data_IF_716285923263
#
_entry.id   IF_716285923263
#
_cell.length_a   1.000
_cell.length_b   1.000
_cell.length_c   1.000
_cell.angle_alpha   90.00
_cell.angle_beta   90.00
_cell.angle_gamma   90.00
#
_symmetry.space_group_name_H-M   'P 1'
#
loop_
_entity.id
_entity.type
_entity.pdbx_description
1 polymer ?
#
# COMPACT_ATOMS: atom_id res chain seq x y z
N UNK A 1 -47.95 -3.20 48.76
CA UNK A 1 -48.62 -3.94 47.94
C UNK A 1 -47.83 -4.57 46.65
N UNK A 2 -47.96 -5.74 46.72
CA UNK A 2 -48.29 -6.78 45.44
C UNK A 2 -47.83 -6.61 43.66
N UNK A 3 -46.98 -7.73 43.23
CA UNK A 3 -46.68 -8.93 43.38
C UNK A 3 -46.23 -9.45 42.31
N UNK A 4 -44.93 -9.06 41.41
CA UNK A 4 -44.44 -10.39 40.89
C UNK A 4 -44.29 -10.12 39.21
N UNK A 5 -44.13 -11.40 38.33
CA UNK A 5 -43.52 -10.89 36.89
C UNK A 5 -43.59 -12.24 35.81
N UNK A 6 -44.05 -11.95 34.68
CA UNK A 6 -44.19 -12.46 33.52
C UNK A 6 -42.63 -13.60 33.16
N UNK A 7 -42.09 -14.66 34.37
CA UNK A 7 -42.58 -15.83 33.59
C UNK A 7 -42.11 -16.62 31.92
N UNK A 8 -40.68 -17.15 32.28
CA UNK A 8 -40.30 -18.66 32.04
C UNK A 8 -40.04 -18.87 30.01
N UNK A 9 -38.95 -19.26 29.34
CA UNK A 9 -38.48 -20.64 29.67
C UNK A 9 -37.05 -20.75 30.01
N UNK A 10 -36.88 -21.83 30.89
CA UNK A 10 -35.41 -22.84 30.73
C UNK A 10 -35.25 -23.50 30.07
N UNK A 11 -34.27 -23.68 29.29
CA UNK A 11 -33.87 -25.21 28.65
C UNK A 11 -32.72 -25.48 29.34
N UNK A 12 -32.25 -26.74 29.90
CA UNK A 12 -30.66 -27.05 30.68
C UNK A 12 -30.85 -28.55 30.19
N UNK A 13 -29.54 -28.80 29.61
CA UNK A 13 -28.83 -30.29 29.34
C UNK A 13 -28.01 -29.65 29.39
N UNK A 14 -26.81 -30.23 30.96
CA UNK A 14 -26.39 -31.37 30.85
C UNK A 14 -25.08 -31.53 30.22
N UNK A 15 -23.97 -31.90 30.60
CA UNK A 15 -23.73 -32.64 31.47
C UNK A 15 -21.58 -32.45 31.67
N UNK A 16 -21.08 -32.87 32.97
CA UNK A 16 -20.05 -32.93 33.86
C UNK A 16 -18.84 -33.50 32.43
N UNK A 17 -17.57 -32.77 33.27
CA UNK A 17 -16.30 -33.56 33.30
C UNK A 17 -15.11 -33.14 33.72
N UNK A 18 -14.85 -32.79 34.86
CA UNK A 18 -13.90 -33.98 35.51
C UNK A 18 -12.74 -33.30 35.29
N UNK A 19 -12.02 -33.09 36.53
CA UNK A 19 -10.54 -32.31 37.11
C UNK A 19 -9.51 -32.89 36.39
N UNK A 20 -8.72 -32.10 36.26
CA UNK A 20 -7.15 -33.05 35.70
C UNK A 20 -6.11 -31.54 36.76
N UNK A 21 -5.77 -31.52 37.24
CA UNK A 21 -4.48 -30.47 37.30
C UNK A 21 -3.27 -31.54 36.95
N UNK A 22 -2.42 -31.01 35.85
CA UNK A 22 -1.16 -31.18 35.76
C UNK A 22 -0.29 -29.85 35.78
N UNK A 23 0.12 -29.43 37.07
CA UNK A 23 1.30 -28.01 36.63
C UNK A 23 2.51 -28.75 36.15
N UNK A 24 3.04 -27.71 34.85
CA UNK A 24 4.53 -27.54 34.29
C UNK A 24 4.78 -26.47 34.67
N UNK A 25 6.12 -26.22 34.80
CA UNK A 25 6.80 -25.04 34.82
C UNK A 25 7.71 -24.18 33.65
N UNK A 26 7.81 -22.68 33.85
CA UNK A 26 8.79 -22.22 32.80
C UNK A 26 8.32 -22.63 31.75
N UNK A 27 8.53 -21.51 30.80
CA UNK A 27 9.50 -19.95 30.90
C UNK A 27 8.92 -19.16 29.55
N UNK A 28 10.19 -18.04 30.14
CA UNK A 28 10.03 -16.58 29.09
C UNK A 28 8.99 -16.06 29.01
N UNK A 29 9.50 -14.38 29.06
CA UNK A 29 8.36 -13.05 28.71
C UNK A 29 8.97 -12.70 27.41
N UNK A 30 8.36 -13.06 26.30
CA UNK A 30 8.83 -12.55 24.82
C UNK A 30 7.75 -12.29 23.69
N UNK A 31 6.45 -11.52 24.53
CA UNK A 31 5.26 -10.98 23.67
C UNK A 31 5.39 -9.83 23.05
N UNK A 32 6.96 -9.61 22.36
CA UNK A 32 6.60 -8.04 21.88
C UNK A 32 7.23 -8.14 20.63
N UNK A 33 7.46 -9.16 19.99
CA UNK A 33 8.59 -8.84 18.43
C UNK A 33 7.11 -10.08 17.51
N UNK A 34 5.99 -10.37 17.70
CA UNK A 34 5.74 -10.68 16.96
C UNK A 34 4.54 -10.03 16.46
N UNK A 35 4.21 -8.91 17.11
CA UNK A 35 3.03 -7.56 16.21
C UNK A 35 3.34 -6.49 15.40
N UNK A 36 4.43 -6.20 15.88
CA UNK A 36 5.24 -5.57 14.43
C UNK A 36 5.45 -6.11 13.34
N UNK A 37 5.70 -7.23 13.16
CA UNK A 37 6.28 -7.79 11.40
C UNK A 37 4.73 -8.46 11.10
N UNK A 38 3.73 -8.91 11.88
CA UNK A 38 2.85 -8.71 11.48
C UNK A 38 2.01 -8.04 10.85
N UNK A 39 2.34 -6.54 11.08
CA UNK A 39 1.20 -5.36 10.71
C UNK A 39 2.22 -4.78 9.21
N UNK A 40 3.44 -4.90 9.38
CA UNK A 40 4.44 -4.65 8.08
C UNK A 40 3.66 -5.32 7.47
N UNK A 41 3.78 -6.96 7.48
CA UNK A 41 3.32 -7.72 6.32
C UNK A 41 2.34 -7.47 5.90
N UNK A 42 1.09 -7.48 6.30
CA UNK A 42 -0.16 -6.85 5.70
C UNK A 42 -1.04 -5.83 5.55
N UNK A 43 0.46 -4.22 5.48
CA UNK A 43 0.90 -3.17 4.97
C UNK A 43 1.02 -3.40 3.82
N UNK A 44 2.20 -4.05 3.78
CA UNK A 44 3.17 -4.51 2.38
C UNK A 44 2.30 -4.77 1.33
N UNK A 45 1.08 -5.96 1.70
CA UNK A 45 0.41 -6.97 0.90
C UNK A 45 -0.77 -5.90 0.30
N UNK A 46 -1.51 -5.02 0.88
CA UNK A 46 -2.17 -4.14 0.99
C UNK A 46 -1.40 -3.13 -0.05
N UNK A 47 -0.59 -2.27 -0.22
CA UNK A 47 -0.01 -1.67 -1.18
C UNK A 47 0.21 -2.21 -2.20
N UNK A 48 1.20 -4.10 -2.30
CA UNK A 48 0.86 -4.78 -3.53
C UNK A 48 -0.23 -4.95 -3.95
N UNK A 49 -0.90 -4.82 -3.43
CA UNK A 49 -2.35 -5.37 -4.08
C UNK A 49 -3.43 -3.91 -5.09
N UNK A 50 -2.50 -2.79 -4.58
CA UNK A 50 -3.18 -1.27 -4.78
C UNK A 50 -2.20 -1.06 -6.30
N UNK A 51 -1.12 -1.43 -6.09
CA UNK A 51 0.12 -1.03 -7.21
C UNK A 51 0.32 -1.97 -8.09
N UNK A 52 0.16 -3.05 -7.92
CA UNK A 52 0.33 -4.39 -8.75
C UNK A 52 -0.70 -3.98 -10.14
N UNK A 53 -0.49 -4.03 -11.39
CA UNK A 53 -1.53 -3.61 -12.28
C UNK A 53 -1.63 -1.92 -12.49
N UNK A 54 -1.33 -1.15 -11.98
CA UNK A 54 -1.47 0.07 -12.02
C UNK A 54 -0.74 1.07 -12.31
N UNK A 55 -1.37 2.24 -13.42
CA UNK A 55 -0.45 3.22 -14.13
C UNK A 55 -0.60 4.60 -12.78
N UNK A 56 0.62 5.08 -12.36
CA UNK A 56 0.31 6.21 -11.49
C UNK A 56 0.74 7.46 -12.53
N UNK A 57 -0.43 8.15 -12.76
CA UNK A 57 -0.50 9.29 -13.79
C UNK A 57 -0.51 10.63 -12.88
N UNK A 58 0.59 11.31 -13.33
CA UNK A 58 0.89 12.94 -12.84
C UNK A 58 0.79 13.80 -14.06
N UNK A 59 -0.31 14.81 -13.44
CA UNK A 59 0.17 15.77 -15.14
C UNK A 59 -0.19 17.14 -13.92
N UNK A 60 0.34 18.55 -14.30
CA UNK A 60 0.46 19.80 -13.46
C UNK A 60 0.67 20.45 -14.96
N UNK A 61 -0.23 21.45 -14.74
CA UNK A 61 -0.23 22.79 -15.67
C UNK A 61 -0.03 24.00 -14.93
N UNK A 62 1.08 24.34 -15.18
CA UNK A 62 0.87 25.96 -14.67
C UNK A 62 0.99 27.47 -15.53
N UNK A 63 0.21 28.07 -15.16
CA UNK A 63 -0.19 29.34 -16.18
C UNK A 63 0.22 30.57 -15.54
N UNK A 64 0.60 31.14 -16.07
CA UNK A 64 0.65 32.81 -15.66
C UNK A 64 0.77 33.91 -17.26
N UNK A 65 0.62 35.23 -16.64
CA UNK A 65 0.70 36.47 -17.90
C UNK A 65 1.56 35.96 -18.46
N UNK A 66 3.35 35.74 -17.99
CA UNK A 66 3.88 36.19 -18.70
C UNK A 66 4.67 34.33 -19.55
N UNK A 67 3.59 33.45 -19.42
CA UNK A 67 4.16 31.78 -19.64
C UNK A 67 3.41 30.85 -18.87
N UNK A 68 3.88 29.81 -19.12
CA UNK A 68 3.76 28.53 -18.38
C UNK A 68 4.03 27.21 -19.08
N UNK A 69 3.62 26.43 -17.93
CA UNK A 69 4.27 25.28 -18.51
C UNK A 69 3.43 23.54 -17.91
N UNK A 70 3.91 22.83 -18.60
CA UNK A 70 3.17 21.50 -18.69
C UNK A 70 3.67 20.31 -18.40
N UNK A 71 4.12 19.64 -17.37
CA UNK A 71 4.59 18.29 -16.78
C UNK A 71 3.26 16.97 -16.64
N UNK A 72 4.13 16.05 -17.69
CA UNK A 72 2.91 15.04 -17.49
C UNK A 72 4.03 13.39 -16.84
N UNK A 73 3.80 12.86 -16.03
CA UNK A 73 4.64 11.71 -15.69
C UNK A 73 3.40 10.20 -15.34
N UNK A 74 3.74 9.15 -16.23
CA UNK A 74 3.22 7.96 -16.03
C UNK A 74 4.31 6.64 -15.65
N UNK A 75 3.91 5.95 -14.72
CA UNK A 75 4.97 4.95 -13.71
C UNK A 75 3.69 3.69 -14.24
N UNK A 76 4.25 2.77 -14.94
CA UNK A 76 3.22 1.73 -14.89
C UNK A 76 4.71 0.46 -14.08
N UNK A 77 3.48 0.17 -12.97
CA UNK A 77 3.79 -0.88 -11.59
C UNK A 77 3.47 -2.49 -12.28
N UNK A 78 3.81 -3.14 -13.22
CA UNK A 78 3.48 -4.37 -13.98
C UNK A 78 3.34 -5.28 -12.67
N UNK A 79 2.41 -5.95 -12.73
CA UNK A 79 1.96 -7.22 -11.97
C UNK A 79 3.42 -8.15 -11.90
N UNK A 80 4.25 -8.47 -12.95
CA UNK A 80 5.32 -9.12 -12.57
C UNK A 80 6.38 -8.42 -12.25
N UNK A 81 6.68 -7.51 -11.65
CA UNK A 81 7.91 -6.72 -10.85
C UNK A 81 7.97 -6.41 -11.11
N UNK A 82 8.11 -5.81 -13.13
CA UNK A 82 8.81 -4.45 -13.64
C UNK A 82 7.76 -3.63 -13.54
N UNK A 83 8.51 -1.86 -14.03
CA UNK A 83 7.97 -0.74 -14.28
C UNK A 83 8.61 -0.41 -15.49
N UNK A 84 7.42 0.47 -16.07
CA UNK A 84 7.66 1.38 -17.27
C UNK A 84 7.76 2.84 -16.71
N UNK A 85 8.34 3.85 -16.97
CA UNK A 85 8.14 5.27 -16.46
C UNK A 85 8.34 6.05 -17.92
N UNK A 86 7.49 6.77 -18.16
CA UNK A 86 7.70 8.08 -18.92
C UNK A 86 7.30 9.72 -18.59
N UNK A 87 8.39 10.43 -18.69
CA UNK A 87 8.19 11.74 -18.41
C UNK A 87 8.42 12.92 -19.20
N UNK A 88 7.63 14.06 -19.07
CA UNK A 88 7.91 14.90 -20.17
C UNK A 88 7.20 16.26 -19.53
N UNK A 89 8.16 17.06 -19.91
CA UNK A 89 7.83 18.63 -19.54
C UNK A 89 7.84 19.19 -20.74
N UNK A 90 7.09 20.69 -21.10
CA UNK A 90 7.22 21.60 -21.99
C UNK A 90 8.50 22.53 -22.05
N UNK A 91 9.35 22.51 -20.67
CA UNK A 91 10.39 23.23 -20.55
C UNK A 91 11.85 22.77 -20.43
N UNK A 92 11.54 21.13 -20.60
CA UNK A 92 12.71 20.03 -20.93
C UNK A 92 13.15 20.54 -22.94
N UNK A 93 14.04 20.99 -22.80
CA UNK A 93 14.61 20.89 -24.45
C UNK A 93 15.53 19.50 -24.47
N UNK A 94 15.48 18.29 -23.48
CA UNK A 94 16.04 16.93 -23.59
C UNK A 94 15.10 16.04 -24.43
N UNK A 95 13.76 16.96 -24.35
CA UNK A 95 12.96 15.97 -24.86
C UNK A 95 12.46 14.92 -23.75
N UNK A 96 11.06 13.94 -24.14
CA UNK A 96 10.90 12.72 -22.40
C UNK A 96 12.10 11.98 -22.46
N UNK A 97 11.91 11.63 -20.93
CA UNK A 97 12.31 10.56 -20.64
C UNK A 97 11.80 9.66 -20.04
N UNK A 98 12.70 8.24 -20.70
CA UNK A 98 11.76 6.88 -20.46
C UNK A 98 12.96 6.39 -19.89
N UNK A 99 12.38 5.15 -18.48
CA UNK A 99 13.15 4.56 -18.04
C UNK A 99 12.27 3.00 -17.65
N UNK A 100 13.12 1.72 -17.47
CA UNK A 100 12.59 0.69 -16.71
C UNK A 100 13.00 -0.05 -16.28
N UNK A 101 12.74 -0.55 -14.88
CA UNK A 101 13.01 -1.52 -14.65
C UNK A 101 12.75 -2.38 -13.42
N UNK A 102 13.10 -2.57 -11.91
CA UNK A 102 11.83 -3.68 -11.30
C UNK A 102 11.56 -2.77 -10.51
N UNK A 103 10.93 -3.06 -9.50
CA UNK A 103 9.74 -2.40 -8.73
C UNK A 103 9.55 -3.88 -7.25
N UNK A 104 9.78 -3.42 -6.26
CA UNK A 104 9.44 -3.86 -5.43
C UNK A 104 8.68 -3.15 -3.84
N UNK A 105 8.10 -3.73 -2.71
CA UNK A 105 7.95 -3.22 -1.28
C UNK A 105 8.62 -3.58 -0.60
N UNK A 106 8.67 -2.52 0.37
CA UNK A 106 9.55 -2.76 1.90
C UNK A 106 9.15 -1.95 2.80
N UNK A 107 8.94 -2.83 4.07
CA UNK A 107 8.44 -1.89 5.06
C UNK A 107 9.76 -1.35 5.76
N UNK A 108 9.49 -0.25 6.53
CA UNK A 108 10.91 0.40 6.98
C UNK A 108 10.34 2.04 7.91
N UNK A 109 9.92 1.33 9.41
CA UNK A 109 10.12 2.42 10.30
C UNK A 109 8.71 2.43 10.39
N UNK A 110 7.43 1.71 10.05
CA UNK A 110 5.75 1.85 10.37
C UNK A 110 5.66 2.26 8.74
N UNK A 111 6.69 2.44 7.74
CA UNK A 111 5.87 2.98 6.70
C UNK A 111 6.25 1.97 5.65
N UNK A 112 5.57 1.96 4.53
CA UNK A 112 6.28 0.85 3.12
C UNK A 112 6.36 2.27 2.22
N UNK A 113 7.37 1.60 1.51
CA UNK A 113 8.23 2.47 0.82
C UNK A 113 8.18 1.80 -0.77
N UNK A 114 8.06 2.47 -1.86
CA UNK A 114 7.83 2.03 -3.13
C UNK A 114 9.36 1.62 -3.66
N UNK A 115 9.84 0.64 -3.61
CA UNK A 115 11.39 0.51 -4.27
C UNK A 115 11.60 0.63 -5.78
N UNK A 116 12.11 1.48 -6.27
CA UNK A 116 12.42 1.51 -8.01
C UNK A 116 13.91 1.06 -8.03
N UNK A 117 14.01 0.16 -8.71
CA UNK A 117 15.47 -0.21 -9.63
C UNK A 117 15.75 -0.35 -10.80
N UNK A 118 16.10 0.98 -11.65
CA UNK A 118 16.59 0.78 -12.88
C UNK A 118 17.34 -0.59 -13.17
N UNK A 119 17.10 -0.70 -15.21
CA UNK A 119 18.16 -1.89 -15.25
C UNK A 119 19.69 -2.34 -14.79
N UNK A 120 19.86 -0.91 -14.13
CA UNK A 120 21.80 -0.36 -14.16
C UNK A 120 21.80 0.26 -13.34
N UNK A 121 20.79 0.64 -12.74
CA UNK A 121 20.66 1.86 -11.22
C UNK A 121 20.87 1.59 -10.24
N UNK A 122 21.42 2.07 -9.10
CA UNK A 122 20.69 2.08 -7.77
C UNK A 122 19.40 1.61 -7.53
N UNK A 123 18.86 0.82 -6.50
CA UNK A 123 17.55 1.46 -5.92
C UNK A 123 17.33 2.83 -5.22
N UNK A 124 16.11 3.33 -6.03
CA UNK A 124 15.32 4.23 -5.56
C UNK A 124 14.29 4.39 -4.48
N UNK A 125 14.09 4.58 -3.20
CA UNK A 125 13.04 4.18 -2.54
C UNK A 125 12.06 5.78 -2.15
N UNK A 126 10.97 5.27 -2.34
CA UNK A 126 9.73 6.43 -2.46
C UNK A 126 8.77 6.18 -0.97
N UNK A 127 8.62 6.92 -0.11
CA UNK A 127 7.65 6.86 0.70
C UNK A 127 6.57 6.71 0.16
N UNK A 128 5.62 5.57 0.46
CA UNK A 128 4.06 5.63 0.22
C UNK A 128 3.14 6.47 0.78
N UNK A 129 2.25 6.95 0.56
CA UNK A 129 0.92 7.72 1.24
C UNK A 129 -0.15 7.50 0.47
N UNK A 130 -1.60 7.94 0.62
CA UNK A 130 -2.50 8.29 -0.33
C UNK A 130 -3.44 9.63 0.64
N UNK A 131 -3.58 10.02 -0.49
CA UNK A 131 -4.15 11.94 0.04
C UNK A 131 -5.85 11.70 0.41
N UNK A 132 -6.29 12.79 0.32
CA UNK A 132 -7.79 12.56 0.46
C UNK A 132 -8.82 12.22 -0.56
N UNK A 133 -8.21 12.03 -1.87
CA UNK A 133 -8.70 11.93 -2.71
C UNK A 133 -8.32 10.24 -3.14
N UNK A 134 -7.74 9.64 -2.72
CA UNK A 134 -6.89 7.98 -2.59
C UNK A 134 -6.13 8.12 -4.26
N UNK A 135 -5.50 9.27 -4.30
CA UNK A 135 -4.07 9.06 -4.89
C UNK A 135 -3.08 8.85 -4.27
N UNK A 136 -2.14 8.28 -4.67
CA UNK A 136 -1.01 7.76 -4.33
C UNK A 136 0.20 9.08 -4.49
N UNK A 137 0.25 9.35 -3.14
CA UNK A 137 1.85 9.94 -2.93
C UNK A 137 2.61 9.14 -2.90
N UNK A 138 3.44 9.84 -4.00
CA UNK A 138 4.76 9.24 -4.10
C UNK A 138 5.91 10.68 -3.99
N UNK A 139 6.80 10.44 -2.61
CA UNK A 139 7.46 11.85 -2.07
C UNK A 139 6.39 12.77 -2.15
N UNK A 140 6.59 14.10 -2.92
CA UNK A 140 5.74 15.11 -2.85
C UNK A 140 5.13 15.48 -3.60
N UNK A 141 4.27 14.21 -4.68
CA UNK A 141 3.70 14.17 -5.82
C UNK A 141 2.34 13.43 -5.47
N UNK A 142 1.08 13.97 -6.10
CA UNK A 142 0.06 13.38 -5.92
C UNK A 142 -0.47 12.57 -7.13
N UNK A 143 -0.38 10.89 -7.58
CA UNK A 143 -0.21 10.43 -8.64
C UNK A 143 -1.96 9.71 -8.78
N UNK A 144 -2.71 10.19 -9.69
CA UNK A 144 -3.64 9.25 -9.76
C UNK A 144 -3.54 7.83 -10.59
N UNK A 145 -4.33 6.78 -9.54
CA UNK A 145 -4.26 5.36 -10.38
C UNK A 145 -4.89 5.13 -11.21
N UNK A 146 -4.42 4.82 -11.99
CA UNK A 146 -5.82 3.58 -13.06
C UNK A 146 -5.09 1.83 -13.52
N UNK A 147 -5.89 1.33 -13.37
CA UNK A 147 -6.02 0.27 -14.01
C UNK A 147 -6.46 -0.55 -15.49
N UNK A 148 -7.27 0.17 -15.67
CA UNK A 148 -7.24 -0.46 -17.58
C UNK A 148 -7.37 0.56 -18.18
N UNK A 149 -8.11 1.24 -19.21
CA UNK A 149 -8.10 1.99 -20.05
C UNK A 149 -7.09 2.63 -20.79
N UNK A 150 -7.26 3.57 -21.65
CA UNK A 150 -6.06 4.44 -21.87
C UNK A 150 -4.74 5.17 -20.82
N UNK A 151 -5.82 5.04 -19.26
CA UNK A 151 -4.69 5.79 -18.82
C UNK A 151 -4.30 4.60 -17.53
N UNK A 152 -4.81 3.52 -17.92
CA UNK A 152 -4.07 2.02 -17.32
C UNK A 152 -2.88 1.50 -18.07
N UNK A 153 -1.81 0.36 -17.02
CA UNK A 153 -0.29 0.25 -17.22
C UNK A 153 0.06 -0.15 -18.65
N UNK A 154 0.89 -0.19 -19.11
CA UNK A 154 1.61 -0.53 -20.48
C UNK A 154 2.47 -1.66 -20.16
N UNK A 155 2.06 -2.63 -20.09
CA UNK A 155 2.85 -3.74 -19.38
C UNK A 155 3.14 -5.32 -20.52
N UNK A 156 4.33 -4.54 -21.08
CA UNK A 156 4.72 -5.85 -21.90
C UNK A 156 6.26 -6.44 -22.28
#
# INVERSE_FOLDING_TARGET
MKTNPKSTKIWAIGLFFLIGVLAYPQDDNTDNEAIETSSETDQVAQWRQILSGTRLNYFHTYRSSTGGFTRVQKLDLCPQGFYNFYGEASFDMSGPKTESGTWSLQARSGSVQLVLTAENGQPGYFQLGMDNKQNILLGNRSYIPAKTGKYGPVCN
#
